data_IF_672571990743
#
_entry.id   IF_672571990743
#
_cell.length_a   1.000
_cell.length_b   1.000
_cell.length_c   1.000
_cell.angle_alpha   90.00
_cell.angle_beta   90.00
_cell.angle_gamma   90.00
#
_symmetry.space_group_name_H-M   'P 1'
#
loop_
_entity.id
_entity.type
_entity.pdbx_description
1 polymer ?
#
# COMPACT_ATOMS: atom_id res chain seq x y z
N UNK A 1 32.45 13.00 -11.23
CA UNK A 1 32.84 13.32 -9.72
C UNK A 1 31.53 12.48 -9.05
N UNK A 2 32.21 11.63 -7.60
CA UNK A 2 30.87 10.98 -7.54
C UNK A 2 30.49 11.54 -6.43
N UNK A 3 28.95 11.19 -6.86
CA UNK A 3 28.00 11.50 -5.83
C UNK A 3 28.51 10.46 -4.34
N UNK A 4 28.66 11.27 -3.66
CA UNK A 4 28.94 10.97 -1.95
C UNK A 4 27.56 10.54 -1.53
N UNK A 5 27.26 9.24 -2.37
CA UNK A 5 26.16 8.64 -1.41
C UNK A 5 26.19 8.73 0.36
N UNK A 6 25.49 9.02 1.07
CA UNK A 6 25.82 9.28 2.07
C UNK A 6 24.96 7.86 2.48
N UNK A 7 26.28 6.68 2.89
CA UNK A 7 26.07 5.14 3.12
C UNK A 7 25.70 5.69 4.46
N UNK A 8 26.40 6.38 5.14
CA UNK A 8 26.44 6.13 6.75
C UNK A 8 25.04 6.62 7.23
N UNK A 9 23.74 7.87 6.72
CA UNK A 9 22.66 8.04 6.92
C UNK A 9 21.98 7.01 6.58
N UNK A 10 21.96 6.22 5.49
CA UNK A 10 21.30 5.27 4.65
C UNK A 10 21.73 4.04 5.17
N UNK A 11 22.91 3.90 6.11
CA UNK A 11 23.02 2.47 6.90
C UNK A 11 22.42 2.61 8.11
N UNK A 12 22.79 3.78 8.85
CA UNK A 12 21.30 4.08 10.25
C UNK A 12 20.25 4.16 10.14
N UNK A 13 19.52 3.87 8.89
CA UNK A 13 18.41 4.49 8.60
C UNK A 13 18.03 3.06 8.47
N UNK A 14 18.62 1.79 7.85
CA UNK A 14 18.62 0.38 7.95
C UNK A 14 18.76 -0.04 9.31
N UNK A 15 19.44 -0.07 9.84
CA UNK A 15 19.77 -0.22 11.36
C UNK A 15 18.78 -0.20 12.42
N UNK A 16 18.23 1.47 12.33
CA UNK A 16 16.92 2.25 12.55
C UNK A 16 16.15 0.89 12.48
N UNK A 17 15.68 0.82 11.46
CA UNK A 17 14.66 -0.20 10.80
C UNK A 17 14.34 -1.74 11.90
N UNK A 18 15.80 -1.84 11.37
CA UNK A 18 15.60 -3.38 11.08
C UNK A 18 16.01 -3.93 13.33
N UNK A 19 16.33 -2.36 13.96
CA UNK A 19 16.19 -2.49 15.58
C UNK A 19 14.37 -2.44 15.72
N UNK A 20 13.70 -1.43 15.19
CA UNK A 20 12.54 -1.47 15.10
C UNK A 20 11.30 -2.34 14.83
N UNK A 21 11.64 -3.31 13.89
CA UNK A 21 10.85 -4.66 13.70
C UNK A 21 11.39 -5.45 14.58
N UNK A 22 12.28 -5.11 14.91
CA UNK A 22 12.70 -6.69 15.85
C UNK A 22 11.93 -6.69 16.84
N UNK A 23 11.14 -8.15 17.01
CA UNK A 23 9.66 -8.58 17.94
C UNK A 23 9.87 -7.90 19.12
N UNK A 24 10.56 -7.59 20.52
CA UNK A 24 10.49 -7.32 21.38
C UNK A 24 10.30 -5.83 21.60
N UNK A 25 10.97 -5.21 20.89
CA UNK A 25 11.03 -3.79 20.37
C UNK A 25 9.85 -3.17 19.71
N UNK A 26 9.06 -4.08 18.43
CA UNK A 26 8.43 -3.24 18.06
C UNK A 26 6.73 -3.75 18.96
N UNK A 27 7.47 -4.94 19.58
CA UNK A 27 6.03 -4.92 20.60
C UNK A 27 5.54 -3.45 21.85
N UNK A 28 7.27 -3.09 22.16
CA UNK A 28 6.86 -2.63 23.37
C UNK A 28 6.47 -1.11 22.66
N UNK A 29 7.20 -0.72 21.18
CA UNK A 29 6.32 0.22 20.68
C UNK A 29 4.96 0.79 20.30
N UNK A 30 4.63 -0.39 19.67
CA UNK A 30 3.39 -0.57 19.29
C UNK A 30 2.37 -0.38 20.76
N UNK A 31 2.48 -1.17 21.74
CA UNK A 31 1.67 -1.01 22.79
C UNK A 31 1.88 0.07 23.70
N UNK A 32 3.34 0.77 23.85
CA UNK A 32 3.23 1.93 23.92
C UNK A 32 2.58 3.54 22.93
N UNK A 33 2.36 2.90 21.49
CA UNK A 33 1.32 4.06 20.94
C UNK A 33 -0.18 3.63 20.36
N UNK A 34 -0.37 2.34 20.76
CA UNK A 34 -1.89 1.76 20.85
C UNK A 34 -2.50 1.69 21.95
N UNK A 35 -1.69 2.17 23.12
CA UNK A 35 -2.83 2.38 24.74
C UNK A 35 -3.21 3.43 24.71
N UNK A 36 -3.18 4.62 24.13
CA UNK A 36 -4.45 6.60 24.09
C UNK A 36 -5.41 5.41 23.29
N UNK A 37 -5.30 4.65 22.63
CA UNK A 37 -6.46 4.08 21.37
C UNK A 37 -7.34 3.32 22.11
N UNK A 38 -6.67 2.57 23.52
CA UNK A 38 -7.45 2.00 23.84
C UNK A 38 -7.13 0.51 23.78
N UNK A 39 -6.43 -0.30 23.34
CA UNK A 39 -5.97 -1.35 22.97
C UNK A 39 -4.85 -1.46 24.27
N UNK A 40 -5.52 -2.55 24.95
CA UNK A 40 -4.86 -3.01 26.28
C UNK A 40 -4.27 -4.60 25.66
N UNK A 41 -4.92 -5.13 25.59
CA UNK A 41 -4.50 -6.63 24.93
C UNK A 41 -4.19 -6.91 23.73
N UNK A 42 -3.25 -6.25 23.03
CA UNK A 42 -3.05 -6.56 21.44
C UNK A 42 -2.24 -8.02 21.89
N UNK A 43 -2.56 -8.96 21.56
CA UNK A 43 -1.90 -10.42 21.72
C UNK A 43 -1.20 -10.74 20.26
N UNK A 44 0.23 -11.09 21.07
CA UNK A 44 1.36 -11.17 20.54
C UNK A 44 0.97 -11.83 19.63
N UNK A 45 1.57 -11.41 17.65
CA UNK A 45 1.58 -12.69 16.91
C UNK A 45 2.98 -13.36 16.99
N UNK A 46 2.76 -14.70 16.23
CA UNK A 46 3.43 -15.44 16.64
C UNK A 46 5.23 -14.75 15.41
N UNK A 47 6.17 -14.80 16.05
CA UNK A 47 7.58 -13.97 15.34
C UNK A 47 7.39 -14.52 14.06
N UNK A 48 6.97 -15.76 13.75
CA UNK A 48 7.55 -16.05 12.52
C UNK A 48 6.15 -15.92 11.24
N UNK A 49 4.98 -15.33 11.91
CA UNK A 49 3.65 -15.00 11.23
C UNK A 49 3.88 -13.42 10.87
N UNK A 50 4.53 -12.60 11.97
CA UNK A 50 4.91 -11.12 11.81
C UNK A 50 5.80 -10.67 10.90
N UNK A 51 6.98 -11.95 10.47
CA UNK A 51 7.98 -12.04 9.52
C UNK A 51 7.48 -11.89 8.02
N UNK A 52 6.64 -13.20 8.19
CA UNK A 52 5.92 -13.77 6.79
C UNK A 52 4.89 -12.08 6.33
N UNK A 53 3.98 -12.10 7.21
CA UNK A 53 3.34 -10.58 6.91
C UNK A 53 4.24 -9.58 6.55
N UNK A 54 5.48 -8.79 7.12
CA UNK A 54 6.63 -8.65 6.87
C UNK A 54 7.06 -8.86 5.84
N UNK A 55 7.46 -9.97 5.47
CA UNK A 55 7.92 -10.36 3.80
C UNK A 55 6.62 -10.55 3.11
N UNK A 56 5.46 -10.36 3.34
CA UNK A 56 4.22 -10.27 2.03
C UNK A 56 3.79 -8.88 1.71
N UNK A 57 3.66 -7.88 2.70
CA UNK A 57 4.04 -6.59 2.44
C UNK A 57 4.97 -5.57 1.76
N UNK A 58 6.33 -6.27 1.93
CA UNK A 58 7.51 -5.89 1.88
C UNK A 58 7.98 -6.05 -0.01
N UNK A 59 7.42 -7.53 -0.83
CA UNK A 59 6.97 -7.74 -1.89
C UNK A 59 6.23 -7.28 -2.13
N UNK A 60 5.07 -5.91 -1.94
CA UNK A 60 4.01 -5.62 -2.36
C UNK A 60 4.56 -4.10 -3.34
N UNK A 61 5.72 -3.25 -2.18
CA UNK A 61 6.15 -2.17 -2.70
C UNK A 61 7.17 -2.56 -4.08
N UNK A 62 8.01 -3.16 -4.81
CA UNK A 62 8.48 -3.41 -5.91
C UNK A 62 7.49 -3.76 -6.80
N UNK A 63 6.40 -4.15 -6.57
CA UNK A 63 5.37 -4.15 -7.36
C UNK A 63 4.52 -2.83 -7.61
N UNK A 64 4.56 -2.11 -6.72
CA UNK A 64 4.59 -0.47 -7.01
C UNK A 64 5.20 0.04 -7.54
N UNK A 65 6.84 -0.31 -7.66
CA UNK A 65 7.34 0.33 -8.17
C UNK A 65 7.46 0.06 -9.83
N UNK A 66 7.55 -1.33 -10.16
CA UNK A 66 7.10 -1.78 -11.53
C UNK A 66 5.98 -1.21 -12.21
N UNK A 67 5.24 -0.73 -11.27
CA UNK A 67 3.93 0.02 -11.90
C UNK A 67 4.24 1.39 -12.42
N UNK A 68 5.14 2.04 -11.25
CA UNK A 68 5.48 3.76 -11.41
C UNK A 68 6.56 3.91 -12.34
N UNK A 69 6.79 2.83 -12.79
CA UNK A 69 7.79 2.56 -13.88
C UNK A 69 7.34 2.50 -15.15
N UNK A 70 6.60 1.50 -15.21
CA UNK A 70 5.55 1.61 -16.70
C UNK A 70 4.74 3.07 -16.73
N UNK A 71 4.23 3.45 -15.90
CA UNK A 71 3.44 4.81 -15.95
C UNK A 71 4.10 5.90 -16.10
N UNK A 72 5.37 6.01 -15.53
CA UNK A 72 6.51 7.25 -16.40
C UNK A 72 6.71 7.05 -17.90
N UNK A 73 7.24 6.00 -18.62
CA UNK A 73 7.38 5.66 -19.58
C UNK A 73 6.05 6.17 -20.59
N UNK A 74 4.88 5.65 -19.91
CA UNK A 74 3.54 5.91 -21.03
C UNK A 74 3.30 7.21 -20.89
N UNK A 75 3.53 8.39 -19.61
CA UNK A 75 3.58 9.68 -20.15
C UNK A 75 4.79 10.69 -20.59
N UNK A 76 5.78 9.82 -21.24
CA UNK A 76 6.77 10.55 -22.16
C UNK A 76 8.10 9.95 -21.35
N UNK A 77 8.12 9.87 -20.16
CA UNK A 77 9.62 9.75 -19.38
C UNK A 77 10.40 8.28 -19.49
N UNK A 78 11.76 8.36 -19.58
CA UNK A 78 12.48 6.95 -19.35
C UNK A 78 13.06 6.86 -18.33
N UNK A 79 12.54 6.23 -17.31
CA UNK A 79 13.27 6.28 -15.77
C UNK A 79 14.59 5.03 -16.11
N UNK A 80 15.27 4.65 -15.89
CA UNK A 80 16.28 3.88 -15.34
C UNK A 80 15.78 2.37 -14.99
N UNK A 81 15.81 1.50 -15.55
CA UNK A 81 15.57 -0.09 -14.73
C UNK A 81 16.11 0.17 -13.40
N UNK A 82 17.19 0.42 -13.17
CA UNK A 82 18.05 0.33 -11.64
C UNK A 82 16.90 2.14 -10.46
N UNK A 83 15.85 2.41 -10.89
CA UNK A 83 15.18 3.33 -10.45
C UNK A 83 14.18 2.64 -9.84
N UNK A 84 13.53 1.37 -10.09
CA UNK A 84 12.56 0.74 -9.84
C UNK A 84 12.60 0.62 -8.14
N UNK A 85 13.64 0.22 -7.27
CA UNK A 85 13.80 -0.19 -6.17
C UNK A 85 13.30 1.06 -5.86
N UNK A 86 14.13 2.71 -5.95
CA UNK A 86 13.58 3.99 -5.96
C UNK A 86 11.74 4.24 -5.78
N UNK A 87 11.29 3.72 -7.17
CA UNK A 87 10.05 3.92 -7.27
C UNK A 87 8.93 3.49 -6.32
N UNK A 88 9.54 1.91 -5.90
CA UNK A 88 8.77 1.80 -4.98
C UNK A 88 9.06 1.89 -3.45
N UNK A 89 9.83 2.01 -3.28
CA UNK A 89 9.91 2.95 -1.59
C UNK A 89 9.14 4.35 -2.22
N UNK A 90 9.08 4.80 -3.37
CA UNK A 90 7.90 6.36 -3.09
C UNK A 90 6.85 5.65 -2.98
N UNK A 91 6.17 4.46 -3.89
CA UNK A 91 4.68 3.55 -3.89
C UNK A 91 4.82 3.72 -2.20
N UNK A 92 5.62 3.20 -1.72
CA UNK A 92 5.26 2.92 0.25
C UNK A 92 5.47 4.23 0.84
N UNK A 93 6.24 4.83 0.62
CA UNK A 93 6.09 6.74 1.44
C UNK A 93 4.43 6.87 0.64
N UNK A 94 4.26 6.97 -0.33
CA UNK A 94 2.50 7.26 -0.67
C UNK A 94 1.80 6.69 0.43
N UNK A 95 1.97 5.41 0.17
CA UNK A 95 0.84 4.47 0.80
C UNK A 95 1.26 4.91 2.71
N UNK A 96 1.89 5.06 3.08
CA UNK A 96 2.20 5.21 4.47
C UNK A 96 1.82 6.44 4.48
N UNK A 97 2.14 7.79 3.82
CA UNK A 97 1.68 8.68 4.11
C UNK A 97 -0.18 8.69 3.85
N UNK A 98 -0.80 8.29 3.11
CA UNK A 98 -2.26 8.00 2.66
C UNK A 98 -3.24 7.66 4.03
N UNK A 99 -2.03 6.69 5.29
CA UNK A 99 -2.67 6.07 6.25
C UNK A 99 -2.54 6.90 7.53
N UNK A 100 -1.21 7.26 7.57
CA UNK A 100 -1.01 8.63 8.45
C UNK A 100 -1.97 9.85 8.61
N UNK A 101 -2.52 10.65 7.07
CA UNK A 101 -3.18 11.29 6.52
C UNK A 101 -4.71 11.13 6.99
N UNK A 102 -5.05 11.15 8.64
CA UNK A 102 -6.06 10.58 8.90
C UNK A 102 -7.03 11.93 8.79
N UNK A 103 -6.55 12.89 8.28
CA UNK A 103 -7.86 14.41 8.14
C UNK A 103 -8.42 14.26 6.28
N UNK A 104 -7.36 13.67 5.68
CA UNK A 104 -7.70 13.30 3.78
C UNK A 104 -8.54 11.82 4.02
N UNK A 105 -9.37 11.58 3.57
CA UNK A 105 -10.06 10.70 2.85
C UNK A 105 -9.67 9.92 2.12
N UNK A 106 -9.21 8.84 1.96
CA UNK A 106 -8.53 7.80 0.60
C UNK A 106 -6.83 8.23 0.74
N UNK A 107 -6.53 9.55 1.57
CA UNK A 107 -5.03 9.89 0.89
C UNK A 107 -5.31 11.05 0.02
N UNK A 108 -6.34 11.28 -0.55
CA UNK A 108 -6.58 12.28 -1.36
C UNK A 108 -5.59 13.82 -1.18
N UNK A 109 -5.17 14.17 -2.33
CA UNK A 109 -3.93 14.93 -2.19
C UNK A 109 -2.24 15.08 -1.60
N UNK A 110 -2.69 13.96 -0.37
CA UNK A 110 -1.31 14.37 0.47
C UNK A 110 -0.51 12.93 -0.28
N UNK A 111 -1.16 11.78 -0.03
CA UNK A 111 -0.27 10.71 -1.03
C UNK A 111 -0.02 10.59 -1.91
N UNK A 112 -0.34 11.89 -2.85
CA UNK A 112 -0.32 11.93 -4.22
C UNK A 112 1.09 12.94 -4.05
N UNK A 113 1.07 13.95 -3.17
CA UNK A 113 1.83 15.09 -3.38
C UNK A 113 3.16 14.65 -2.77
N UNK A 114 3.26 13.60 -1.68
CA UNK A 114 4.08 12.70 -1.23
C UNK A 114 4.88 11.82 -2.16
N UNK A 115 4.34 11.40 -3.20
CA UNK A 115 4.78 10.51 -4.28
C UNK A 115 5.11 11.36 -5.49
N UNK A 116 4.38 12.25 -5.77
CA UNK A 116 4.74 13.42 -6.84
C UNK A 116 6.28 13.91 -6.29
N UNK A 117 6.49 14.59 -5.13
CA UNK A 117 7.51 15.12 -4.72
C UNK A 117 8.60 14.19 -5.07
N UNK A 118 8.68 12.57 -4.85
CA UNK A 118 9.32 11.84 -4.64
C UNK A 118 10.03 11.66 -6.04
N UNK A 119 9.04 11.82 -7.11
CA UNK A 119 9.21 11.34 -8.59
C UNK A 119 10.12 12.23 -9.17
N UNK A 120 9.97 13.70 -8.45
CA UNK A 120 10.70 14.81 -8.97
C UNK A 120 12.26 14.29 -8.76
N UNK A 121 12.94 13.70 -7.85
CA UNK A 121 13.85 13.41 -8.19
C UNK A 121 14.55 12.43 -9.36
N UNK A 122 13.62 11.93 -9.93
CA UNK A 122 14.08 10.70 -11.53
C UNK A 122 13.31 11.02 -12.58
N UNK A 123 12.15 12.37 -12.28
CA UNK A 123 11.82 12.60 -13.86
C UNK A 123 11.14 14.19 -13.35
N UNK A 124 10.84 15.07 -14.76
CA UNK A 124 10.85 16.10 -15.10
C UNK A 124 9.04 16.22 -14.08
N UNK A 125 8.52 17.83 -14.28
CA UNK A 125 7.54 18.10 -13.50
C UNK A 125 6.56 17.65 -14.20
N UNK A 126 6.19 17.59 -15.49
CA UNK A 126 5.26 17.27 -16.12
C UNK A 126 5.02 15.66 -16.29
N UNK A 127 6.33 15.04 -16.39
CA UNK A 127 5.76 13.42 -16.50
C UNK A 127 6.05 12.89 -14.72
N UNK A 128 6.44 13.52 -13.92
CA UNK A 128 6.42 13.30 -12.78
C UNK A 128 4.18 13.62 -12.30
N UNK A 129 3.95 14.75 -12.59
CA UNK A 129 2.27 15.10 -12.32
C UNK A 129 1.59 14.03 -13.15
N UNK A 130 2.33 13.72 -14.75
CA UNK A 130 1.15 13.01 -15.13
C UNK A 130 1.51 11.65 -14.66
N UNK A 131 2.64 10.60 -14.40
CA UNK A 131 2.42 9.47 -13.93
C UNK A 131 1.63 9.37 -12.61
N UNK A 132 1.68 10.54 -11.54
CA UNK A 132 1.12 10.81 -10.43
C UNK A 132 -0.46 10.49 -10.53
N UNK A 133 -0.57 11.19 -11.83
CA UNK A 133 -2.15 11.22 -12.19
C UNK A 133 -3.17 10.07 -13.18
N UNK A 134 -2.40 9.04 -13.89
CA UNK A 134 -2.19 8.03 -14.27
C UNK A 134 -2.11 6.81 -13.40
N UNK A 135 -1.23 7.07 -12.02
CA UNK A 135 -1.80 6.33 -11.16
C UNK A 135 -3.36 5.88 -10.34
N UNK A 136 -3.59 7.52 -9.89
CA UNK A 136 -4.80 7.89 -9.48
C UNK A 136 -6.17 7.29 -10.08
N UNK A 137 -5.83 6.95 -11.90
CA UNK A 137 -6.79 6.98 -12.49
C UNK A 137 -6.99 5.36 -12.36
N UNK A 138 -5.91 4.32 -12.61
CA UNK A 138 -5.47 3.39 -12.86
C UNK A 138 -6.14 2.66 -11.49
N UNK A 139 -5.69 3.26 -10.27
CA UNK A 139 -6.45 2.73 -8.60
C UNK A 139 -7.89 2.79 -8.89
N UNK A 140 -8.73 4.18 -9.15
CA UNK A 140 -9.82 3.97 -9.03
C UNK A 140 -10.72 3.19 -9.81
N UNK A 141 -9.65 3.15 -10.97
CA UNK A 141 -10.38 2.10 -12.28
C UNK A 141 -10.62 0.75 -11.36
N UNK A 142 -9.36 0.17 -10.77
CA UNK A 142 -9.36 -1.15 -10.25
C UNK A 142 -10.18 -1.38 -8.57
N UNK A 143 -10.76 0.12 -8.09
CA UNK A 143 -11.56 0.07 -7.21
C UNK A 143 -13.19 -0.02 -7.48
N UNK A 144 -13.29 0.47 -8.64
CA UNK A 144 -14.38 1.07 -9.54
C UNK A 144 -14.74 -0.74 -9.73
N UNK A 145 -14.40 -1.82 -10.43
CA UNK A 145 -13.87 -2.65 -10.99
C UNK A 145 -14.63 -3.76 -9.59
N UNK A 146 -13.39 -3.56 -8.86
CA UNK A 146 -14.11 -4.82 -7.28
C UNK A 146 -15.32 -4.29 -6.76
N UNK A 147 -15.74 -3.56 -6.68
CA UNK A 147 -16.67 -2.85 -6.21
C UNK A 147 -17.85 -3.69 -7.19
N UNK A 148 -17.96 -3.37 -8.51
CA UNK A 148 -19.09 -4.25 -9.32
C UNK A 148 -18.95 -5.33 -9.58
N UNK A 149 -18.14 -5.79 -9.60
CA UNK A 149 -17.68 -7.57 -9.15
C UNK A 149 -18.45 -7.81 -7.92
N UNK A 150 -18.38 -7.02 -6.75
CA UNK A 150 -18.67 -7.48 -4.74
C UNK A 150 -20.26 -7.16 -5.42
N UNK A 151 -20.70 -6.28 -5.47
CA UNK A 151 -22.14 -6.17 -6.04
C UNK A 151 -22.64 -7.11 -6.87
N UNK A 152 -22.44 -7.57 -8.10
CA UNK A 152 -22.56 -8.72 -9.26
C UNK A 152 -22.77 -9.99 -8.21
N UNK A 153 -21.48 -10.41 -6.81
CA UNK A 153 -21.22 -11.76 -6.91
C UNK A 153 -22.16 -11.59 -5.33
N UNK A 154 -22.61 -10.71 -4.54
CA UNK A 154 -23.53 -10.69 -4.03
C UNK A 154 -25.12 -11.28 -4.04
N UNK A 155 -25.39 -10.31 -5.28
CA UNK A 155 -26.52 -10.32 -5.99
C UNK A 155 -27.07 -11.84 -6.39
N UNK A 156 -25.81 -12.17 -6.79
CA UNK A 156 -26.17 -13.59 -7.30
C UNK A 156 -26.53 -14.86 -6.28
N UNK A 157 -25.46 -14.31 -5.13
CA UNK A 157 -26.09 -15.56 -3.75
C UNK A 157 -26.90 -15.31 -3.15
N UNK A 158 -27.87 -13.96 -3.14
CA UNK A 158 -28.80 -13.85 -2.22
C UNK A 158 -30.46 -14.25 -3.59
N UNK A 159 -30.20 -14.46 -4.76
CA UNK A 159 -30.94 -14.98 -5.99
C UNK A 159 -30.56 -16.69 -5.55
N UNK A 160 -29.49 -17.01 -5.33
CA UNK A 160 -29.47 -18.34 -5.14
C UNK A 160 -30.14 -18.78 -3.91
N UNK A 161 -30.03 -18.11 -3.00
CA UNK A 161 -30.50 -18.47 -1.33
C UNK A 161 -32.42 -18.85 -0.81
N UNK A 162 -33.05 -17.16 -2.03
CA UNK A 162 -34.18 -17.16 -2.02
C UNK A 162 -34.73 -18.34 -3.49
N UNK A 163 -34.40 -18.63 -4.04
CA UNK A 163 -34.40 -20.17 -4.63
C UNK A 163 -34.59 -21.26 -4.31
N UNK A 164 -33.85 -21.56 -2.85
CA UNK A 164 -33.94 -22.56 -2.04
C UNK A 164 -35.18 -23.23 -0.96
N UNK A 165 -35.98 -22.11 -0.78
CA UNK A 165 -36.63 -21.82 0.56
C UNK A 165 -37.95 -21.91 -0.31
N UNK A 166 -38.01 -22.36 -1.06
CA UNK A 166 -39.61 -22.74 -1.72
C UNK A 166 -39.77 -23.95 -1.29
N UNK A 167 -38.73 -25.00 -1.80
CA UNK A 167 -38.97 -26.53 -1.95
C UNK A 167 -39.09 -27.15 -0.42
N UNK A 168 -38.20 -26.47 0.57
CA UNK A 168 -38.59 -26.93 1.99
C UNK A 168 -39.87 -26.78 2.65
N UNK A 169 -40.50 -25.68 2.59
CA UNK A 169 -41.89 -25.56 2.99
C UNK A 169 -43.01 -26.47 2.65
N UNK A 170 -42.60 -26.41 0.85
CA UNK A 170 -43.90 -27.58 0.16
C UNK A 170 -43.54 -29.02 0.53
N UNK A 171 -42.67 -29.29 1.24
CA UNK A 171 -42.49 -31.21 1.61
C UNK A 171 -42.59 -31.27 2.69
N UNK A 172 -42.90 -30.51 3.68
CA UNK A 172 -43.23 -30.36 5.09
C UNK A 172 -44.88 -30.69 5.47
N UNK A 173 -45.84 -30.54 4.36
CA UNK A 173 -47.42 -30.59 4.10
C UNK A 173 -47.89 -31.74 3.65
#
# INVERSE_FOLDING_TARGET
DGVDFPLLPLAAFGVLVAVLLWPPIFRAVATRLLRPFGAHDVKPLPTRTAFELLAFYALTWPLGGVALFFMLRAVGGDPSVASIPFLGGASAVGAIVAVLAIFAPSGLGVREASMYGLLLAVASEGVALGATVVNRLAITVVEAVLLLVGVVLIRRRSRAQANTEPEVVAQSH
#
